data_IF_362716204084
#
_entry.id   IF_362716204084
#
_cell.length_a   1.000
_cell.length_b   1.000
_cell.length_c   1.000
_cell.angle_alpha   90.00
_cell.angle_beta   90.00
_cell.angle_gamma   90.00
#
_symmetry.space_group_name_H-M   'P 1'
#
loop_
_entity.id
_entity.type
_entity.pdbx_description
1 polymer ?
#
# COMPACT_ATOMS: atom_id res chain seq x y z
N UNK A 1 -9.02 15.40 -8.47
CA UNK A 1 -8.12 14.41 -8.68
C UNK A 1 -9.07 13.49 -9.17
N UNK A 2 -8.89 12.91 -10.29
CA UNK A 2 -10.14 11.81 -11.14
C UNK A 2 -9.86 10.49 -10.86
N UNK A 3 -10.55 9.27 -11.39
CA UNK A 3 -10.04 8.15 -11.29
C UNK A 3 -9.28 7.50 -12.03
N UNK A 4 -8.98 8.37 -13.33
CA UNK A 4 -7.50 8.20 -14.26
C UNK A 4 -6.17 8.64 -13.61
N UNK A 5 -6.24 9.43 -12.97
CA UNK A 5 -5.37 9.73 -12.36
C UNK A 5 -4.77 8.99 -10.91
N UNK A 6 -5.52 8.35 -10.58
CA UNK A 6 -5.83 7.64 -9.61
C UNK A 6 -5.34 6.30 -9.69
N UNK A 7 -5.89 5.73 -10.81
CA UNK A 7 -5.64 4.41 -11.79
C UNK A 7 -4.13 4.58 -12.18
N UNK A 8 -3.55 5.81 -12.75
CA UNK A 8 -2.09 6.00 -13.01
C UNK A 8 -0.96 6.11 -11.87
N UNK A 9 -1.82 6.72 -10.86
CA UNK A 9 -0.63 6.50 -9.38
C UNK A 9 -1.08 5.09 -9.14
N UNK A 10 -1.98 4.30 -8.67
CA UNK A 10 -1.63 3.03 -8.62
C UNK A 10 -0.77 2.04 -9.10
N UNK A 11 -1.03 1.94 -10.68
CA UNK A 11 -0.04 1.36 -11.73
C UNK A 11 1.78 1.42 -11.03
N UNK A 12 1.84 3.15 -10.74
CA UNK A 12 2.88 3.48 -10.78
C UNK A 12 3.56 3.09 -9.33
N UNK A 13 2.70 3.22 -8.65
CA UNK A 13 3.17 2.75 -7.09
C UNK A 13 3.26 1.17 -7.14
N UNK A 14 2.62 0.08 -7.89
CA UNK A 14 2.76 -0.67 -8.31
C UNK A 14 4.00 -1.43 -9.18
N UNK A 15 4.43 -0.69 -10.05
CA UNK A 15 5.96 -1.20 -11.09
C UNK A 15 6.75 -0.68 -9.64
N UNK A 16 6.70 0.31 -8.54
CA UNK A 16 7.92 0.57 -7.76
C UNK A 16 8.56 -0.73 -7.15
N UNK A 17 7.63 -1.59 -6.73
CA UNK A 17 7.64 -3.14 -6.12
C UNK A 17 8.24 -4.24 -7.19
N UNK A 18 7.66 -3.82 -8.37
CA UNK A 18 8.43 -4.98 -9.31
C UNK A 18 9.58 -4.64 -9.37
N UNK A 19 9.84 -3.44 -10.43
CA UNK A 19 11.39 -2.99 -10.60
C UNK A 19 12.31 -2.66 -9.55
N UNK A 20 11.58 -3.07 -8.29
CA UNK A 20 12.26 -2.76 -6.80
C UNK A 20 12.92 -1.40 -6.56
N UNK A 21 12.39 -0.48 -7.28
CA UNK A 21 12.60 1.15 -7.27
C UNK A 21 12.13 1.88 -6.24
N UNK A 22 13.09 2.21 -5.31
CA UNK A 22 12.97 2.82 -4.42
C UNK A 22 12.69 4.46 -4.48
N UNK A 23 13.57 4.56 -5.33
CA UNK A 23 13.48 6.43 -5.68
C UNK A 23 12.17 6.61 -6.23
N UNK A 24 11.47 5.74 -7.02
CA UNK A 24 10.07 6.10 -7.31
C UNK A 24 9.17 6.14 -5.96
N UNK A 25 9.33 5.01 -5.28
CA UNK A 25 8.86 4.80 -4.48
C UNK A 25 8.55 5.94 -3.32
N UNK A 26 9.63 6.48 -2.92
CA UNK A 26 10.05 7.61 -2.09
C UNK A 26 9.12 8.71 -2.43
N UNK A 27 9.39 8.91 -3.80
CA UNK A 27 8.60 10.05 -4.35
C UNK A 27 6.89 10.05 -4.22
N UNK A 28 6.39 9.01 -3.78
CA UNK A 28 4.48 8.24 -3.40
C UNK A 28 4.31 8.87 -2.06
N UNK A 29 5.48 9.26 -0.96
CA UNK A 29 4.97 9.31 0.48
C UNK A 29 5.84 10.64 0.94
N UNK A 30 5.07 11.17 1.65
CA UNK A 30 4.48 12.40 2.99
C UNK A 30 5.08 11.42 3.98
N UNK A 31 5.61 12.21 4.37
CA UNK A 31 6.36 11.74 6.25
C UNK A 31 5.56 13.13 7.03
N UNK A 32 5.26 12.77 8.03
CA UNK A 32 5.16 11.66 8.98
C UNK A 32 4.31 10.60 7.90
N UNK A 33 5.00 9.24 7.65
CA UNK A 33 3.87 8.57 7.06
C UNK A 33 3.20 7.18 7.42
N UNK A 34 2.30 6.67 7.64
CA UNK A 34 1.24 6.01 8.51
C UNK A 34 0.73 4.74 7.85
N UNK A 35 1.14 3.39 8.10
CA UNK A 35 0.75 2.76 7.84
C UNK A 35 -0.01 1.41 8.67
N UNK A 36 -1.32 1.78 8.95
CA UNK A 36 -2.06 0.76 9.91
C UNK A 36 -2.24 -0.37 8.72
N UNK A 37 -1.63 -1.23 9.86
CA UNK A 37 -1.72 -3.18 9.62
C UNK A 37 -2.13 -3.51 10.85
N UNK A 38 -2.86 -4.98 10.58
CA UNK A 38 -3.60 -5.71 11.47
C UNK A 38 -2.68 -5.44 12.76
N UNK A 39 -1.57 -5.59 13.08
CA UNK A 39 -0.32 -6.05 14.13
C UNK A 39 -0.25 -4.13 14.68
N UNK A 40 -0.74 -3.26 14.19
CA UNK A 40 -1.14 -1.78 14.52
C UNK A 40 -0.55 -0.65 13.82
N UNK A 41 -0.51 0.30 14.25
CA UNK A 41 0.29 1.45 13.26
C UNK A 41 1.83 1.46 12.81
N UNK A 42 2.46 0.98 12.03
CA UNK A 42 3.94 1.36 11.37
C UNK A 42 3.76 2.77 10.93
N UNK A 43 4.94 3.72 11.69
CA UNK A 43 4.69 4.85 11.33
C UNK A 43 6.37 5.75 11.21
N UNK A 44 6.35 5.87 10.12
CA UNK A 44 7.81 6.41 8.87
C UNK A 44 8.17 7.73 8.82
N UNK A 45 9.17 8.07 9.32
CA UNK A 45 9.43 9.32 9.59
C UNK A 45 10.81 9.98 8.82
N UNK A 46 11.95 9.05 8.43
CA UNK A 46 12.71 9.04 7.36
C UNK A 46 13.00 8.03 6.06
N UNK A 47 13.66 8.31 5.61
CA UNK A 47 14.15 7.54 3.91
C UNK A 47 14.89 6.29 4.92
N UNK A 48 15.52 6.18 5.79
CA UNK A 48 16.09 5.00 6.04
C UNK A 48 14.75 4.08 6.52
N UNK A 49 13.96 4.56 7.38
CA UNK A 49 12.85 3.43 8.06
C UNK A 49 12.15 3.18 6.71
N UNK A 50 11.79 4.54 6.06
CA UNK A 50 11.11 3.76 4.29
C UNK A 50 11.75 2.74 3.52
N UNK A 51 13.11 3.06 3.81
CA UNK A 51 13.88 2.34 2.61
C UNK A 51 14.13 0.60 3.54
N UNK A 52 13.77 0.66 4.83
CA UNK A 52 13.62 -0.59 5.86
C UNK A 52 12.51 -1.44 5.09
N UNK A 53 11.41 -0.52 5.57
CA UNK A 53 10.12 -1.01 5.30
C UNK A 53 9.63 -2.12 3.82
N UNK A 54 10.41 -0.93 2.86
CA UNK A 54 10.27 -1.21 1.55
C UNK A 54 11.03 -2.44 1.06
N UNK A 55 12.33 -2.74 1.83
CA UNK A 55 13.13 -3.91 1.88
C UNK A 55 12.06 -5.35 2.45
N UNK A 56 11.67 -5.11 3.18
CA UNK A 56 10.37 -5.67 3.93
C UNK A 56 9.54 -6.34 2.70
N UNK A 57 8.87 -5.70 2.30
CA UNK A 57 7.99 -5.83 1.01
C UNK A 57 8.46 -6.33 -0.04
N UNK A 58 9.46 -6.19 -0.02
CA UNK A 58 10.58 -6.76 -1.56
C UNK A 58 10.59 -8.38 -1.03
N UNK A 59 11.38 -8.57 0.24
CA UNK A 59 11.23 -9.92 0.83
C UNK A 59 10.08 -10.80 0.81
N UNK A 60 9.08 -10.24 0.56
CA UNK A 60 7.84 -10.55 0.47
C UNK A 60 7.42 -10.97 -0.65
N UNK A 61 7.94 -9.89 -1.74
CA UNK A 61 7.40 -10.35 -3.03
C UNK A 61 8.27 -11.95 -3.45
N UNK A 62 9.77 -11.32 -3.50
CA UNK A 62 10.30 -12.92 -3.79
C UNK A 62 10.11 -14.08 -3.06
N UNK A 63 9.49 -13.96 -1.85
CA UNK A 63 9.07 -15.18 -0.90
C UNK A 63 7.55 -15.63 -1.85
N UNK A 64 6.99 -14.75 -2.38
CA UNK A 64 5.62 -14.73 -2.45
C UNK A 64 5.79 -15.34 -4.48
N UNK A 65 7.10 -15.15 -4.81
CA UNK A 65 7.58 -14.83 -6.40
C UNK A 65 6.81 -14.26 -7.03
N UNK A 66 6.78 -12.87 -6.52
CA UNK A 66 5.31 -12.28 -7.17
C UNK A 66 5.95 -11.47 -9.04
N UNK A 67 5.60 -11.78 -9.62
CA UNK A 67 5.60 -11.24 -11.27
C UNK A 67 5.11 -10.03 -11.58
N UNK A 68 3.99 -10.06 -10.89
CA UNK A 68 3.37 -8.54 -11.18
C UNK A 68 2.38 -7.91 -9.71
N UNK A 69 2.04 -6.91 -9.54
CA UNK A 69 1.55 -6.49 -8.77
C UNK A 69 0.35 -5.58 -9.40
N UNK A 70 -1.13 -5.31 -9.28
CA UNK A 70 -1.84 -4.27 -9.60
C UNK A 70 -2.95 -3.87 -8.74
N UNK A 71 -3.30 -2.71 -8.73
CA UNK A 71 -3.85 -2.48 -7.98
C UNK A 71 -5.05 -2.02 -9.15
N UNK A 72 -6.51 -1.65 -8.20
CA UNK A 72 -8.25 -1.80 -8.94
C UNK A 72 -8.15 -0.69 -8.00
N UNK A 73 -8.84 0.91 -8.43
CA UNK A 73 -9.57 1.91 -7.98
C UNK A 73 -10.74 1.10 -7.49
N UNK A 74 -11.67 0.93 -6.02
CA UNK A 74 -12.92 1.22 -5.85
C UNK A 74 -13.62 2.21 -5.41
N UNK A 75 -12.76 3.09 -4.86
CA UNK A 75 -13.72 4.53 -4.66
C UNK A 75 -12.68 5.52 -4.37
N UNK A 76 -12.70 7.08 -4.90
CA UNK A 76 -12.13 7.98 -4.70
C UNK A 76 -12.76 9.31 -4.02
N UNK A 77 -12.77 9.66 -2.85
CA UNK A 77 -13.63 10.59 -2.33
C UNK A 77 -12.89 11.93 -1.82
N UNK A 78 -12.99 12.92 -1.94
CA UNK A 78 -12.46 14.20 -1.76
C UNK A 78 -12.96 14.62 -0.46
N UNK A 79 -12.07 15.12 0.41
CA UNK A 79 -12.37 15.56 2.29
C UNK A 79 -12.53 16.88 1.94
N UNK A 80 -13.11 17.40 3.00
CA UNK A 80 -13.11 19.06 3.09
C UNK A 80 -11.90 19.62 3.15
N UNK A 81 -10.98 19.04 3.61
CA UNK A 81 -9.51 19.85 3.77
C UNK A 81 -9.01 19.83 2.03
N UNK A 82 -9.59 19.33 1.38
CA UNK A 82 -8.81 19.22 0.07
C UNK A 82 -7.65 18.07 -0.26
N UNK A 83 -7.54 17.09 0.85
CA UNK A 83 -6.88 15.48 0.25
C UNK A 83 -7.97 14.88 0.32
N UNK A 84 -7.59 13.77 -0.30
CA UNK A 84 -8.55 12.76 -0.76
C UNK A 84 -8.40 11.03 -0.43
N UNK A 85 -9.46 10.58 -0.41
CA UNK A 85 -9.56 8.81 0.06
C UNK A 85 -9.59 8.81 -0.91
N UNK A 86 -8.58 7.35 -1.00
CA UNK A 86 -8.54 6.68 -2.44
C UNK A 86 -8.51 4.98 -2.04
N UNK A 87 -9.73 4.32 -2.24
CA UNK A 87 -10.01 2.70 -2.28
C UNK A 87 -9.32 2.05 -3.24
N UNK A 88 -9.00 0.66 -2.66
CA UNK A 88 -8.58 0.41 -3.73
C UNK A 88 -8.13 -1.54 -3.29
N UNK A 89 -8.21 -1.87 -4.53
CA UNK A 89 -8.18 -3.73 -3.93
C UNK A 89 -6.78 -3.93 -4.46
N UNK A 90 -5.83 -4.76 -4.38
CA UNK A 90 -4.65 -4.76 -4.38
C UNK A 90 -4.34 -6.66 -4.67
N UNK A 91 -4.28 -6.70 -5.82
CA UNK A 91 -3.38 -8.14 -6.74
C UNK A 91 -2.30 -8.30 -6.96
N UNK A 92 -2.40 -9.60 -5.82
CA UNK A 92 -0.58 -10.09 -5.87
C UNK A 92 -0.42 -11.66 -6.56
N UNK A 93 0.18 -11.14 -7.99
CA UNK A 93 0.42 -12.51 -8.81
C UNK A 93 1.79 -13.07 -9.06
N UNK A 94 1.79 -14.48 -9.81
CA UNK A 94 2.92 -14.55 -9.62
C UNK A 94 2.41 -15.88 -11.14
N UNK A 95 3.48 -15.57 -12.33
CA UNK A 95 2.61 -16.56 -13.54
C UNK A 95 1.56 -16.38 -13.72
N UNK A 96 0.65 -15.24 -13.44
CA UNK A 96 -0.83 -15.22 -13.74
C UNK A 96 -1.67 -15.55 -13.15
N UNK A 97 -1.19 -16.74 -11.95
CA UNK A 97 -2.09 -17.00 -11.23
C UNK A 97 -1.61 -16.20 -9.92
N UNK A 98 -2.73 -16.00 -8.96
CA UNK A 98 -3.40 -15.50 -7.86
C UNK A 98 -2.08 -16.33 -6.43
N UNK A 99 -1.18 -15.34 -5.88
CA UNK A 99 -0.47 -15.52 -4.83
C UNK A 99 -0.93 -16.02 -3.50
N UNK A 100 -2.30 -14.68 -3.47
CA UNK A 100 -3.28 -14.57 -2.09
C UNK A 100 -4.28 -14.50 -2.82
N UNK A 101 -5.58 -13.90 -1.66
CA UNK A 101 -6.50 -13.34 -1.60
C UNK A 101 -6.31 -12.10 -2.16
N UNK A 102 -7.00 -11.57 -2.72
CA UNK A 102 -6.62 -9.83 -2.49
C UNK A 102 -7.35 -9.42 -2.06
N UNK A 103 -6.48 -7.84 -1.17
CA UNK A 103 -7.32 -7.55 -0.30
C UNK A 103 -7.49 -5.66 -0.21
N UNK A 104 -8.04 -5.32 0.48
CA UNK A 104 -8.65 -4.13 0.20
C UNK A 104 -7.30 -2.80 0.48
N UNK A 105 -7.29 -1.88 0.56
CA UNK A 105 -6.56 -0.63 1.38
C UNK A 105 -7.12 0.86 0.79
N UNK A 106 -7.09 1.49 1.73
CA UNK A 106 -7.41 2.73 1.82
C UNK A 106 -6.17 3.80 1.92
N UNK A 107 -6.42 4.50 1.15
CA UNK A 107 -4.73 5.48 0.86
C UNK A 107 -5.18 7.35 1.34
N UNK A 108 -4.61 7.81 2.56
CA UNK A 108 -4.58 8.99 2.30
C UNK A 108 -3.75 9.87 1.58
N UNK A 109 -4.54 10.38 0.45
CA UNK A 109 -3.52 10.91 -1.19
C UNK A 109 -3.90 12.63 -0.85
N UNK A 110 -2.16 13.17 -0.90
CA UNK A 110 -2.06 14.78 -1.05
C UNK A 110 -2.11 14.70 -3.11
N UNK A 111 -2.72 16.00 -3.42
CA UNK A 111 -2.48 16.20 -4.64
C UNK A 111 -1.27 17.57 -4.32
N UNK A 112 -0.28 17.42 -4.88
CA UNK A 112 0.98 18.36 -4.77
C UNK A 112 0.92 18.58 -6.35
N UNK A 113 2.09 19.99 -6.61
CA UNK A 113 2.32 20.35 -7.82
C UNK A 113 2.69 19.30 -8.38
N UNK A 114 4.02 18.66 -8.14
CA UNK A 114 4.64 17.75 -8.05
C UNK A 114 4.08 16.40 -8.50
N UNK A 115 2.84 15.96 -8.23
CA UNK A 115 1.90 14.95 -8.32
C UNK A 115 1.12 14.67 -7.13
N UNK A 116 1.23 12.92 -7.10
CA UNK A 116 -0.04 12.76 -6.08
C UNK A 116 1.00 11.61 -5.02
N UNK A 117 0.81 12.18 -3.99
CA UNK A 117 1.61 11.62 -2.48
C UNK A 117 0.61 10.78 -1.54
N UNK A 118 0.98 10.07 -0.81
CA UNK A 118 -0.18 9.65 0.28
C UNK A 118 1.23 9.64 1.85
N UNK A 119 0.05 10.41 2.65
CA UNK A 119 0.54 10.27 4.11
C UNK A 119 0.30 9.22 4.73
N UNK A 120 -0.86 8.44 4.76
CA UNK A 120 -1.16 7.00 5.07
C UNK A 120 -1.78 6.11 4.34
N UNK A 121 -1.93 4.44 4.67
CA UNK A 121 -2.58 3.62 4.52
C UNK A 121 -2.98 2.82 5.30
N UNK A 122 -4.06 2.44 5.40
CA UNK A 122 -4.78 1.75 5.77
C UNK A 122 -5.42 0.43 4.98
N UNK A 123 -4.43 -0.70 5.21
CA UNK A 123 -5.09 -2.00 4.93
C UNK A 123 -6.32 -2.72 5.78
N UNK A 124 -7.09 -2.47 4.82
CA UNK A 124 -8.78 -3.36 5.78
C UNK A 124 -8.18 -4.90 5.25
N UNK A 125 -7.21 -5.32 6.14
CA UNK A 125 -7.48 -6.78 6.24
C UNK A 125 -8.38 -7.01 7.02
N UNK A 126 -9.61 -7.97 6.07
CA UNK A 126 -10.51 -8.09 6.67
C UNK A 126 -10.01 -9.06 7.91
N UNK A 127 -11.24 -8.47 8.81
CA UNK A 127 -10.91 -9.15 10.35
C UNK A 127 -10.68 -10.51 10.38
N UNK A 128 -9.15 -11.29 10.82
CA UNK A 128 -8.73 -12.15 10.57
C UNK A 128 -8.03 -13.04 9.62
N UNK A 129 -6.81 -13.13 9.53
CA UNK A 129 -6.20 -13.94 8.42
C UNK A 129 -4.90 -13.62 8.38
N UNK A 130 -3.82 -13.65 8.89
CA UNK A 130 -2.16 -14.20 8.31
C UNK A 130 -1.77 -14.28 9.38
N UNK A 131 -1.43 -13.95 10.97
CA UNK A 131 -0.65 -14.27 11.51
C UNK A 131 -1.31 -15.39 12.29
N UNK A 132 -1.12 -16.81 12.49
CA UNK A 132 -1.66 -18.02 12.94
C UNK A 132 -1.32 -18.25 14.57
N UNK A 133 -1.79 -17.48 15.09
CA UNK A 133 -1.43 -17.09 16.75
C UNK A 133 -3.20 -16.78 17.19
N UNK A 134 -4.22 -17.09 17.34
CA UNK A 134 -5.45 -16.80 18.60
C UNK A 134 -4.70 -16.46 19.72
N UNK A 135 -4.77 -15.28 20.48
CA UNK A 135 -4.25 -15.42 21.62
C UNK A 135 -5.34 -16.28 22.79
N UNK A 136 -4.53 -17.14 23.45
CA UNK A 136 -5.08 -18.00 24.19
C UNK A 136 -5.98 -16.87 25.27
N UNK A 137 -7.60 -17.36 25.39
CA UNK A 137 -8.40 -17.01 26.46
C UNK A 137 -7.78 -17.61 27.74
N UNK A 138 -7.03 -17.46 28.39
CA UNK A 138 -6.63 -18.12 29.62
C UNK A 138 -8.08 -17.89 30.54
N UNK A 139 -8.62 -18.91 30.94
CA UNK A 139 -9.60 -19.39 31.73
C UNK A 139 -9.75 -18.74 33.06
#
# INVERSE_FOLDING_TARGET
>A
MNESDFQSFLDDVSECFIERDFARWRKRVLYTFSLITSAGPIVIKTDDELRENFALYLQACDAMQLDRIFRVPLGLEECSDGTWLGSYETNLLRNGMRATAPYKSTALLHLRADGIRMSSIMNARGHHDWTGKQPETGS
#
